data_IF_985787974541
#
_entry.id   IF_985787974541
#
_cell.length_a   1.000
_cell.length_b   1.000
_cell.length_c   1.000
_cell.angle_alpha   90.00
_cell.angle_beta   90.00
_cell.angle_gamma   90.00
#
_symmetry.space_group_name_H-M   'P 1'
#
loop_
_entity.id
_entity.type
_entity.pdbx_description
1 polymer ?
#
# COMPACT_ATOMS: atom_id res chain seq x y z
N UNK A 1 24.23 -2.77 -6.77
CA UNK A 1 24.90 -2.16 -5.08
C UNK A 1 23.31 -1.55 -4.84
N UNK A 2 23.55 -1.54 -3.02
CA UNK A 2 22.42 -1.88 -2.44
C UNK A 2 21.68 -0.24 -1.74
N UNK A 3 20.85 0.28 -1.75
CA UNK A 3 20.31 1.95 -1.59
C UNK A 3 21.27 2.21 -0.69
N UNK A 4 21.10 3.97 -0.22
CA UNK A 4 21.39 4.07 1.09
C UNK A 4 20.49 4.09 2.16
N UNK A 5 19.05 3.90 1.26
CA UNK A 5 18.13 3.22 2.97
C UNK A 5 18.30 1.52 2.93
N UNK A 6 18.69 0.50 1.93
CA UNK A 6 18.67 -0.15 2.06
C UNK A 6 20.14 -0.50 3.21
N UNK A 7 20.78 -0.22 2.83
CA UNK A 7 22.33 -0.21 4.36
C UNK A 7 21.76 0.55 5.88
N UNK A 8 21.24 1.36 6.00
CA UNK A 8 20.79 1.99 6.46
C UNK A 8 19.51 0.58 7.67
N UNK A 9 18.83 0.11 6.65
CA UNK A 9 18.14 -1.15 6.93
C UNK A 9 18.91 -2.14 7.41
N UNK A 10 19.57 -2.33 7.16
CA UNK A 10 20.48 -3.28 7.45
C UNK A 10 21.56 -3.49 8.50
N UNK A 11 22.23 -1.96 9.16
CA UNK A 11 22.91 -1.73 9.86
C UNK A 11 21.90 -1.53 11.03
N UNK A 12 20.25 -1.69 11.11
CA UNK A 12 19.24 -1.52 12.23
C UNK A 12 19.78 -3.11 12.54
N UNK A 13 19.36 -4.13 11.35
CA UNK A 13 19.09 -5.16 11.70
C UNK A 13 20.22 -6.09 12.06
N UNK A 14 21.30 -5.66 11.63
CA UNK A 14 22.90 -5.65 12.43
C UNK A 14 22.35 -5.74 13.59
N UNK A 15 22.61 -4.44 14.09
CA UNK A 15 22.30 -4.34 15.34
C UNK A 15 21.41 -4.76 16.13
N UNK A 16 20.45 -5.41 15.81
CA UNK A 16 19.01 -5.58 16.89
C UNK A 16 19.12 -7.24 17.16
N UNK A 17 20.37 -7.62 16.08
CA UNK A 17 20.53 -9.23 16.09
C UNK A 17 21.55 -9.19 17.54
N UNK A 18 22.53 -7.98 17.26
CA UNK A 18 23.55 -8.20 18.78
C UNK A 18 23.15 -7.71 19.43
N UNK A 19 22.31 -7.25 19.67
CA UNK A 19 21.80 -7.03 21.45
C UNK A 19 20.91 -7.90 21.58
N UNK A 20 20.71 -9.31 20.66
CA UNK A 20 19.93 -10.44 21.44
C UNK A 20 20.73 -11.41 21.85
N UNK A 21 22.03 -11.30 21.24
CA UNK A 21 23.49 -11.88 21.17
C UNK A 21 23.89 -11.43 23.02
N UNK A 22 23.55 -10.20 22.63
CA UNK A 22 24.53 -9.73 23.81
C UNK A 22 23.22 -10.31 25.38
N UNK A 23 22.03 -10.08 24.98
CA UNK A 23 20.43 -10.32 26.03
C UNK A 23 21.16 -11.98 26.41
N UNK A 24 21.45 -12.15 25.38
CA UNK A 24 21.57 -14.00 25.89
C UNK A 24 23.11 -14.43 26.67
N UNK A 25 23.86 -13.70 26.82
CA UNK A 25 25.41 -13.35 27.03
C UNK A 25 25.93 -14.47 25.89
N UNK A 26 25.62 -14.43 24.78
CA UNK A 26 26.47 -15.21 23.89
C UNK A 26 27.78 -13.89 23.45
N UNK A 27 29.13 -14.72 23.57
CA UNK A 27 30.10 -13.57 22.52
C UNK A 27 30.07 -13.73 21.27
N UNK A 28 30.28 -12.37 20.81
CA UNK A 28 30.25 -12.30 19.52
C UNK A 28 30.96 -12.40 18.50
N UNK A 29 31.09 -13.67 17.97
CA UNK A 29 32.12 -14.54 17.44
C UNK A 29 31.31 -15.48 15.80
N UNK A 30 31.76 -15.09 14.76
CA UNK A 30 31.09 -15.80 13.55
C UNK A 30 30.85 -17.28 13.93
N UNK A 31 31.11 -18.29 14.89
CA UNK A 31 30.47 -19.42 14.77
C UNK A 31 29.25 -19.17 15.32
N UNK A 32 29.17 -18.28 16.65
CA UNK A 32 27.81 -18.03 17.86
C UNK A 32 27.12 -17.33 16.89
N UNK A 33 27.19 -16.30 15.95
CA UNK A 33 26.52 -15.50 15.06
C UNK A 33 25.49 -16.35 14.30
N UNK A 34 26.55 -17.34 13.64
CA UNK A 34 25.71 -18.47 12.74
C UNK A 34 24.70 -19.66 13.11
N UNK A 35 25.00 -19.87 14.32
CA UNK A 35 24.41 -20.94 15.51
C UNK A 35 23.29 -20.14 15.96
N UNK A 36 22.95 -18.69 16.09
CA UNK A 36 22.29 -18.25 16.93
C UNK A 36 21.15 -17.96 15.90
N UNK A 37 21.45 -17.07 14.32
CA UNK A 37 20.56 -17.12 13.29
C UNK A 37 19.89 -18.04 12.61
N UNK A 38 20.61 -19.89 13.30
CA UNK A 38 20.09 -20.60 12.92
C UNK A 38 18.41 -20.91 13.52
N UNK A 39 19.38 -21.19 14.95
CA UNK A 39 18.06 -21.44 16.48
C UNK A 39 16.80 -20.16 16.30
N UNK A 40 17.32 -19.09 15.77
CA UNK A 40 16.18 -18.25 15.84
C UNK A 40 15.28 -18.12 14.50
N UNK A 41 15.65 -18.97 13.36
CA UNK A 41 14.68 -18.90 12.42
C UNK A 41 13.65 -19.10 12.01
N UNK A 42 13.00 -20.21 13.91
CA UNK A 42 11.63 -21.05 13.91
C UNK A 42 10.61 -19.38 14.44
N UNK A 43 11.36 -18.23 14.72
CA UNK A 43 10.40 -16.85 15.76
C UNK A 43 10.11 -16.16 14.42
N UNK A 44 11.37 -16.05 12.96
CA UNK A 44 10.95 -15.25 12.24
C UNK A 44 10.56 -15.70 10.59
N UNK A 45 9.47 -14.85 10.10
CA UNK A 45 9.12 -15.35 8.52
C UNK A 45 9.97 -15.68 7.80
N UNK A 46 10.49 -16.82 6.83
CA UNK A 46 11.26 -16.96 6.50
C UNK A 46 11.98 -15.54 5.03
N UNK A 47 11.38 -14.84 4.65
CA UNK A 47 11.76 -13.32 4.24
C UNK A 47 12.27 -12.89 5.47
N UNK A 48 11.87 -12.58 6.15
CA UNK A 48 12.58 -11.37 7.37
C UNK A 48 13.77 -11.89 7.81
N UNK A 49 13.98 -13.65 7.90
CA UNK A 49 15.69 -14.38 8.08
C UNK A 49 16.79 -14.11 7.10
N UNK A 50 16.03 -14.55 6.06
CA UNK A 50 16.39 -13.92 4.84
C UNK A 50 16.97 -12.68 4.88
N UNK A 51 16.51 -11.20 4.60
CA UNK A 51 17.07 -10.24 5.31
C UNK A 51 17.90 -10.14 6.27
N UNK A 52 17.67 -10.40 7.56
CA UNK A 52 18.36 -10.66 8.70
C UNK A 52 19.75 -11.27 8.47
N UNK A 53 19.87 -12.51 7.49
CA UNK A 53 21.22 -12.93 7.00
C UNK A 53 22.13 -11.91 6.00
N UNK A 54 20.96 -11.39 5.30
CA UNK A 54 21.97 -10.26 4.37
C UNK A 54 22.32 -9.39 4.82
N UNK A 55 21.82 -8.77 5.82
CA UNK A 55 22.25 -7.73 6.76
C UNK A 55 23.64 -8.28 7.63
N UNK A 56 23.44 -9.47 8.41
CA UNK A 56 25.05 -9.43 8.94
C UNK A 56 26.47 -10.22 8.10
N UNK A 57 25.56 -10.54 6.67
CA UNK A 57 26.55 -10.23 5.71
C UNK A 57 27.40 -9.26 5.26
N UNK A 58 26.52 -8.10 5.18
CA UNK A 58 26.73 -7.04 4.77
C UNK A 58 27.62 -6.36 6.09
N UNK A 59 27.28 -6.42 7.20
CA UNK A 59 27.66 -6.00 8.28
C UNK A 59 29.11 -6.65 8.65
N UNK A 60 29.24 -7.70 8.31
CA UNK A 60 30.45 -8.70 8.68
C UNK A 60 31.84 -8.37 7.60
N UNK A 61 31.17 -8.15 6.50
CA UNK A 61 31.99 -7.66 5.09
C UNK A 61 32.77 -6.14 5.68
N UNK A 62 31.66 -5.31 5.86
CA UNK A 62 32.02 -3.88 6.39
C UNK A 62 32.85 -3.65 7.48
N UNK A 63 32.70 -4.99 7.98
CA UNK A 63 34.20 -4.69 9.37
C UNK A 63 35.25 -5.65 8.98
N UNK A 64 35.72 -5.94 7.45
CA UNK A 64 36.71 -6.57 7.00
C UNK A 64 36.76 -8.19 7.42
N UNK A 65 35.26 -8.69 8.26
CA UNK A 65 35.19 -10.37 8.70
C UNK A 65 34.75 -10.75 7.01
N UNK A 66 35.89 -11.32 6.24
CA UNK A 66 35.30 -11.69 5.11
C UNK A 66 35.05 -13.37 5.31
N UNK A 67 35.93 -13.82 6.33
CA UNK A 67 35.48 -15.37 6.16
C UNK A 67 33.91 -15.62 6.89
N UNK A 68 33.92 -14.67 8.12
CA UNK A 68 32.56 -14.79 8.76
C UNK A 68 31.47 -14.59 8.13
N UNK A 69 31.95 -13.59 6.85
CA UNK A 69 30.21 -13.26 5.68
C UNK A 69 30.10 -14.24 5.07
N UNK A 70 31.13 -14.98 4.28
CA UNK A 70 30.64 -16.32 3.56
C UNK A 70 30.02 -17.66 4.26
N UNK A 71 30.68 -17.38 5.30
CA UNK A 71 30.27 -18.78 6.40
C UNK A 71 28.31 -18.38 6.40
N UNK A 72 27.99 -17.16 6.90
CA UNK A 72 26.91 -16.46 7.01
C UNK A 72 25.86 -16.59 5.70
N UNK A 73 26.77 -16.13 4.87
CA UNK A 73 26.03 -16.60 3.29
C UNK A 73 26.09 -17.76 2.90
N UNK A 74 26.41 -18.51 3.63
CA UNK A 74 26.17 -20.23 3.15
C UNK A 74 24.99 -20.79 4.09
N UNK A 75 24.62 -20.26 5.13
CA UNK A 75 23.83 -21.01 5.84
C UNK A 75 21.99 -20.70 5.05
N UNK A 76 21.53 -22.29 4.84
CA UNK A 76 20.12 -21.97 4.59
C UNK A 76 19.28 -21.82 5.62
N UNK A 77 17.96 -21.85 5.49
CA UNK A 77 16.82 -21.39 6.40
C UNK A 77 16.23 -22.53 7.01
N UNK A 78 16.46 -23.12 8.05
CA UNK A 78 15.96 -24.85 8.62
C UNK A 78 14.65 -25.21 8.63
N UNK A 79 13.92 -23.70 8.83
CA UNK A 79 12.45 -24.18 8.76
C UNK A 79 11.88 -23.87 7.35
N UNK A 80 12.57 -23.74 6.01
CA UNK A 80 12.45 -23.65 4.50
C UNK A 80 13.06 -25.05 3.87
N UNK A 81 14.38 -25.85 4.76
CA UNK A 81 15.07 -26.50 4.48
C UNK A 81 14.11 -28.09 4.26
N UNK A 82 14.34 -28.82 2.86
CA UNK A 82 13.43 -30.05 2.33
C UNK A 82 13.30 -30.91 3.42
N UNK A 83 12.56 -31.71 3.64
CA UNK A 83 12.27 -32.23 4.99
C UNK A 83 12.05 -31.48 6.73
N UNK A 84 11.67 -30.02 6.46
CA UNK A 84 11.57 -29.92 7.78
C UNK A 84 10.11 -29.95 8.67
N UNK A 85 10.01 -30.39 9.83
CA UNK A 85 9.30 -30.44 9.86
C UNK A 85 8.57 -29.20 10.93
N UNK A 86 9.43 -28.10 11.11
CA UNK A 86 8.82 -26.87 12.07
C UNK A 86 8.37 -26.09 10.89
N UNK A 87 6.88 -25.45 11.68
CA UNK A 87 6.12 -24.87 10.82
C UNK A 87 6.52 -23.47 10.65
N UNK A 88 6.21 -23.53 9.34
CA UNK A 88 6.45 -21.67 9.10
C UNK A 88 6.01 -20.85 9.54
N UNK A 89 6.21 -19.65 10.11
CA UNK A 89 5.49 -18.23 10.82
C UNK A 89 4.99 -17.62 9.43
N UNK A 90 3.53 -18.14 9.86
CA UNK A 90 2.55 -17.42 8.64
C UNK A 90 2.67 -15.52 8.51
N UNK A 91 2.32 -15.34 7.05
CA UNK A 91 2.25 -14.18 7.22
C UNK A 91 1.20 -13.43 7.71
N UNK A 92 1.26 -12.63 8.59
CA UNK A 92 -0.19 -11.53 9.70
C UNK A 92 -1.02 -11.48 8.27
N UNK A 93 -2.34 -12.08 8.41
CA UNK A 93 -3.81 -11.80 7.33
C UNK A 93 -3.72 -10.22 7.41
N UNK A 94 -4.14 -9.54 6.26
CA UNK A 94 -4.73 -8.17 6.27
C UNK A 94 -6.00 -8.15 5.64
N UNK A 95 -6.77 -6.85 5.96
CA UNK A 95 -7.43 -6.33 5.48
C UNK A 95 -7.42 -6.09 4.16
N UNK A 96 -7.88 -6.82 2.97
CA UNK A 96 -7.84 -6.82 1.19
C UNK A 96 -8.98 -5.78 0.53
N UNK A 97 -9.91 -5.27 1.21
CA UNK A 97 -11.35 -4.68 1.41
C UNK A 97 -11.51 -3.57 2.09
N UNK A 98 -12.03 -2.24 1.46
CA UNK A 98 -12.78 -1.23 2.48
C UNK A 98 -14.10 -1.70 2.60
N UNK A 99 -15.16 -2.10 3.61
CA UNK A 99 -16.37 -1.80 3.78
C UNK A 99 -16.74 -0.17 3.60
N UNK A 100 -17.18 0.66 2.95
CA UNK A 100 -18.07 1.95 2.70
C UNK A 100 -18.88 2.46 4.13
N UNK A 101 -19.27 1.67 5.08
CA UNK A 101 -19.59 1.94 6.44
C UNK A 101 -18.31 1.70 7.28
N UNK A 102 -17.08 1.18 7.15
CA UNK A 102 -16.06 1.34 7.73
C UNK A 102 -14.94 2.67 7.08
N UNK A 103 -15.07 2.97 5.86
CA UNK A 103 -14.88 4.32 5.45
C UNK A 103 -15.16 5.28 5.92
N UNK A 104 -16.47 5.53 6.19
CA UNK A 104 -17.13 6.59 6.34
C UNK A 104 -16.78 6.70 8.35
N UNK A 105 -17.18 5.48 9.39
CA UNK A 105 -17.06 5.69 10.31
C UNK A 105 -15.23 5.94 10.46
N UNK A 106 -14.33 5.75 9.61
CA UNK A 106 -12.77 6.30 9.57
C UNK A 106 -12.96 8.08 9.21
N UNK A 107 -13.56 8.52 8.56
CA UNK A 107 -14.06 10.07 7.73
C UNK A 107 -13.91 10.38 9.28
N UNK A 108 -15.30 10.01 9.75
CA UNK A 108 -15.92 10.75 10.95
C UNK A 108 -15.53 10.68 11.92
N UNK A 109 -14.56 9.94 12.58
CA UNK A 109 -13.77 9.57 13.51
C UNK A 109 -12.79 10.80 13.26
N UNK A 110 -12.13 11.10 12.55
CA UNK A 110 -11.32 12.49 11.94
C UNK A 110 -12.08 13.87 11.74
N UNK A 111 -12.96 14.08 11.03
CA UNK A 111 -13.72 14.87 11.28
C UNK A 111 -14.15 15.92 12.71
N UNK A 112 -14.70 14.60 13.26
CA UNK A 112 -15.24 15.23 14.91
C UNK A 112 -13.59 16.10 15.75
N UNK A 113 -12.11 15.07 15.11
CA UNK A 113 -11.23 15.52 15.61
C UNK A 113 -10.43 16.88 14.84
N UNK A 114 -11.12 17.62 14.09
CA UNK A 114 -10.84 18.40 12.88
C UNK A 114 -9.54 17.80 11.88
N UNK A 115 -9.43 17.19 11.86
CA UNK A 115 -8.01 15.88 11.67
C UNK A 115 -7.84 16.11 9.77
N UNK A 116 -8.47 17.36 9.58
CA UNK A 116 -8.30 17.46 7.80
C UNK A 116 -7.41 16.21 6.92
N UNK A 117 -6.20 16.39 7.58
CA UNK A 117 -4.90 15.55 6.63
C UNK A 117 -5.28 14.34 7.11
N UNK A 118 -6.24 13.54 8.01
CA UNK A 118 -6.00 12.38 7.92
C UNK A 118 -7.68 11.87 6.78
N UNK A 119 -8.75 12.62 6.78
CA UNK A 119 -9.70 13.12 5.91
C UNK A 119 -9.17 13.41 4.50
N UNK A 120 -8.25 13.73 4.53
CA UNK A 120 -7.82 14.27 2.82
C UNK A 120 -6.78 12.86 2.35
N UNK A 121 -5.96 12.47 3.24
CA UNK A 121 -5.38 10.93 3.40
C UNK A 121 -6.33 9.56 2.97
N UNK A 122 -7.48 9.80 3.58
CA UNK A 122 -8.11 8.62 3.41
C UNK A 122 -9.19 8.67 2.00
N UNK A 123 -9.28 9.90 1.30
CA UNK A 123 -10.27 10.03 0.51
C UNK A 123 -9.03 9.61 -0.71
N UNK A 124 -7.66 10.53 -0.59
CA UNK A 124 -6.60 9.83 -1.40
C UNK A 124 -6.59 8.46 -1.96
N UNK A 125 -6.36 8.18 -1.00
CA UNK A 125 -5.95 6.48 -0.96
C UNK A 125 -7.08 5.87 -1.49
N UNK A 126 -8.75 6.41 -1.60
CA UNK A 126 -9.31 5.25 -2.02
C UNK A 126 -9.75 6.10 -3.30
N UNK A 127 -9.52 7.05 -3.86
CA UNK A 127 -9.87 7.29 -4.84
C UNK A 127 -8.41 6.62 -5.85
N UNK A 128 -7.15 7.18 -5.52
CA UNK A 128 -5.99 6.90 -6.21
C UNK A 128 -5.10 5.71 -5.80
N UNK A 129 -5.63 5.04 -4.92
CA UNK A 129 -4.98 3.33 -4.64
C UNK A 129 -3.13 3.70 -4.62
N UNK A 130 -2.70 4.54 -4.39
CA UNK A 130 -1.75 4.90 -4.47
C UNK A 130 -0.92 3.84 -3.43
N UNK A 131 0.27 3.63 -3.27
CA UNK A 131 1.10 2.63 -2.13
C UNK A 131 1.96 4.41 -1.29
N UNK A 132 1.85 4.50 0.26
CA UNK A 132 2.03 5.28 1.06
C UNK A 132 3.20 5.61 0.62
N UNK A 133 4.11 5.06 0.22
CA UNK A 133 5.71 5.93 0.07
C UNK A 133 5.62 7.18 -1.21
N UNK A 134 4.56 6.95 -2.08
CA UNK A 134 3.72 7.64 -3.18
C UNK A 134 3.55 9.18 -2.61
N UNK A 135 3.26 8.95 -1.24
CA UNK A 135 2.12 10.27 -1.28
C UNK A 135 3.20 11.50 -1.07
N UNK A 136 4.38 11.84 -1.42
CA UNK A 136 4.79 12.84 -1.20
C UNK A 136 4.89 13.39 -2.71
N UNK A 137 5.11 12.66 -3.76
CA UNK A 137 5.93 12.67 -4.91
C UNK A 137 4.35 12.60 -5.90
N UNK A 138 3.56 13.42 -5.60
CA UNK A 138 2.09 13.67 -5.86
C UNK A 138 2.55 14.78 -6.77
N UNK A 139 1.60 15.03 -7.87
CA UNK A 139 1.20 16.52 -8.79
C UNK A 139 0.00 16.45 -9.57
N UNK A 140 -0.76 17.62 -9.57
CA UNK A 140 -2.26 17.74 -10.11
C UNK A 140 -1.91 18.74 -11.00
N UNK A 141 -2.45 18.25 -12.23
CA UNK A 141 -2.43 19.32 -13.34
C UNK A 141 -3.77 18.79 -13.98
N UNK A 142 -4.95 19.96 -13.77
CA UNK A 142 -6.12 19.55 -14.23
C UNK A 142 -6.96 18.60 -13.53
N UNK A 143 -7.32 17.65 -14.14
CA UNK A 143 -7.72 16.19 -14.01
C UNK A 143 -7.17 15.13 -13.97
N UNK A 144 -5.73 15.69 -14.01
CA UNK A 144 -4.48 14.52 -14.13
C UNK A 144 -3.74 14.57 -13.20
N UNK A 145 -3.23 13.50 -12.39
CA UNK A 145 -2.72 13.60 -11.41
C UNK A 145 -1.50 12.27 -11.68
N UNK A 146 -0.16 13.16 -11.65
CA UNK A 146 1.22 12.39 -11.86
C UNK A 146 1.63 11.79 -11.04
N UNK A 147 1.89 10.83 -10.72
CA UNK A 147 2.13 9.89 -9.51
C UNK A 147 4.18 9.09 -9.70
N UNK A 148 4.50 9.92 -8.81
CA UNK A 148 6.34 9.42 -9.13
C UNK A 148 5.83 7.90 -8.43
N UNK A 149 6.33 6.78 -8.81
CA UNK A 149 6.74 5.39 -8.46
C UNK A 149 7.78 4.97 -7.53
N UNK A 150 7.51 4.65 -6.17
CA UNK A 150 8.12 4.29 -5.03
C UNK A 150 8.93 3.13 -4.61
N UNK A 151 8.50 2.32 -6.04
CA UNK A 151 9.42 1.19 -5.62
C UNK A 151 10.10 1.04 -7.05
N UNK A 152 10.97 1.84 -7.77
CA UNK A 152 11.92 1.84 -8.90
C UNK A 152 12.93 0.69 -8.83
N UNK A 153 13.28 0.03 -8.99
CA UNK A 153 14.20 -0.84 -9.53
C UNK A 153 15.45 0.26 -10.78
N UNK A 154 16.76 -0.05 -10.57
CA UNK A 154 17.83 -0.08 -11.21
C UNK A 154 17.61 0.00 -12.31
N UNK A 155 17.08 -1.61 -12.52
CA UNK A 155 16.85 -2.29 -14.44
C UNK A 155 15.58 -1.93 -14.33
N UNK A 156 14.79 -0.76 -14.23
CA UNK A 156 13.57 -0.69 -14.86
C UNK A 156 12.28 -1.50 -14.48
N UNK A 157 12.77 -3.27 -14.04
CA UNK A 157 11.86 -4.21 -13.64
C UNK A 157 10.81 -3.90 -13.03
N UNK A 158 10.99 -2.82 -11.81
CA UNK A 158 9.92 -3.07 -10.67
C UNK A 158 9.20 -1.41 -10.80
N UNK A 159 8.10 -1.21 -10.49
CA UNK A 159 7.54 0.43 -10.12
C UNK A 159 7.85 1.32 -11.21
N UNK A 160 6.31 1.93 -11.64
CA UNK A 160 6.61 3.11 -12.93
C UNK A 160 6.06 4.56 -12.47
N UNK A 161 6.63 5.35 -12.97
CA UNK A 161 5.74 6.35 -12.92
C UNK A 161 3.98 6.25 -13.57
N UNK A 162 3.44 7.03 -13.36
CA UNK A 162 2.14 7.05 -14.07
C UNK A 162 1.03 8.13 -13.55
N UNK A 163 0.16 8.18 -15.17
CA UNK A 163 -0.63 9.24 -14.54
C UNK A 163 -1.91 8.68 -14.42
N UNK A 164 -3.03 9.21 -13.55
CA UNK A 164 -4.18 8.97 -13.40
C UNK A 164 -5.04 10.28 -13.93
N UNK A 165 -5.90 9.68 -14.74
CA UNK A 165 -7.23 10.89 -14.98
C UNK A 165 -8.12 10.98 -14.29
N UNK A 166 -9.15 11.67 -13.89
CA UNK A 166 -10.27 11.86 -13.08
C UNK A 166 -11.45 12.89 -14.04
N UNK A 167 -11.94 12.29 -14.90
CA UNK A 167 -13.41 12.71 -15.76
C UNK A 167 -14.15 13.37 -14.72
N UNK A 168 -14.23 14.51 -14.93
CA UNK A 168 -15.74 15.25 -13.90
C UNK A 168 -15.43 15.04 -12.49
N UNK A 169 -14.19 15.27 -12.15
CA UNK A 169 -13.63 15.90 -11.13
C UNK A 169 -13.20 17.67 -10.95
N UNK A 170 -13.95 17.72 -9.98
CA UNK A 170 -13.13 19.44 -9.90
C UNK A 170 -11.52 19.73 -9.70
N UNK A 171 -10.55 20.18 -10.70
CA UNK A 171 -9.25 20.46 -10.68
C UNK A 171 -8.78 20.97 -9.09
N UNK A 172 -9.92 22.13 -8.85
CA UNK A 172 -9.25 22.70 -7.21
C UNK A 172 -9.15 21.72 -6.12
N UNK A 173 -10.32 20.75 -6.35
CA UNK A 173 -10.92 20.34 -5.21
C UNK A 173 -9.49 19.09 -4.79
N UNK A 174 -9.27 18.58 -5.76
CA UNK A 174 -8.35 17.18 -6.28
C UNK A 174 -6.93 18.00 -5.80
N UNK A 175 -6.43 19.02 -6.28
CA UNK A 175 -5.30 19.63 -5.98
C UNK A 175 -5.34 20.36 -4.19
N UNK A 176 -6.33 20.30 -3.73
CA UNK A 176 -6.81 20.77 -2.49
C UNK A 176 -6.35 19.50 -1.75
N UNK A 177 -6.63 18.52 -1.94
CA UNK A 177 -6.94 16.93 -1.20
C UNK A 177 -5.65 16.72 -1.18
N UNK A 178 -4.69 16.54 -2.37
CA UNK A 178 -3.12 15.94 -2.60
C UNK A 178 -2.00 17.01 -1.82
N UNK A 179 -2.51 18.61 -2.03
CA UNK A 179 -1.54 19.11 -0.84
C UNK A 179 -2.10 18.82 1.12
N UNK A 180 -3.51 18.77 1.17
CA UNK A 180 -3.45 18.58 2.49
C UNK A 180 -3.16 17.35 2.85
N UNK A 181 -2.98 16.11 2.40
CA UNK A 181 -2.71 14.99 2.47
C UNK A 181 -1.02 14.98 2.53
N UNK A 182 -0.33 15.94 1.77
CA UNK A 182 0.79 15.85 1.59
C UNK A 182 1.70 16.88 2.73
N UNK A 183 1.16 17.79 3.46
CA UNK A 183 1.47 18.12 4.68
C UNK A 183 1.89 17.39 5.85
N UNK A 184 1.39 16.13 5.82
CA UNK A 184 1.23 15.44 7.04
C UNK A 184 2.65 14.28 6.31
N UNK A 185 3.47 13.91 7.50
CA UNK A 185 4.36 12.49 7.63
C UNK A 185 3.57 11.38 7.36
N UNK A 186 3.71 10.12 5.90
CA UNK A 186 3.03 9.28 6.03
C UNK A 186 2.82 8.09 7.38
N UNK A 187 4.19 7.97 7.40
CA UNK A 187 3.88 6.99 9.39
C UNK A 187 3.51 7.87 10.05
N UNK A 188 3.47 8.90 10.54
CA UNK A 188 1.81 9.55 11.40
C UNK A 188 0.68 9.47 10.80
N UNK A 189 0.25 9.30 9.44
CA UNK A 189 -0.85 9.08 9.19
C UNK A 189 -1.26 7.63 9.04
N UNK A 190 -0.06 6.66 9.29
CA UNK A 190 -0.51 5.32 9.35
C UNK A 190 -0.71 5.14 10.88
N UNK A 191 0.25 5.80 11.76
CA UNK A 191 0.08 5.48 13.04
C UNK A 191 -1.37 5.51 13.62
N UNK A 192 -1.46 7.04 13.32
CA UNK A 192 -3.33 7.61 13.64
C UNK A 192 -4.10 6.98 12.93
N UNK A 193 -4.16 5.85 11.99
CA UNK A 193 -5.17 5.67 11.42
C UNK A 193 -5.30 4.58 11.80
N UNK A 194 -4.15 3.73 12.34
CA UNK A 194 -3.78 2.44 13.31
C UNK A 194 -4.21 2.34 14.65
N UNK A 195 -4.34 3.58 15.22
CA UNK A 195 -5.01 4.13 16.72
C UNK A 195 -6.74 4.06 16.36
N UNK A 196 -6.97 4.76 14.95
CA UNK A 196 -8.53 5.50 15.19
C UNK A 196 -8.90 3.91 14.53
N UNK A 197 -8.80 2.90 14.31
CA UNK A 197 -8.76 1.55 14.13
C UNK A 197 -8.87 1.00 15.03
N UNK A 198 -8.05 1.00 16.32
CA UNK A 198 -8.32 -0.06 17.35
C UNK A 198 -9.72 0.63 18.50
N UNK A 199 -9.92 1.97 18.41
CA UNK A 199 -11.14 2.73 18.78
C UNK A 199 -11.95 2.39 18.42
N UNK A 200 -12.19 2.76 16.72
CA UNK A 200 -13.58 2.16 16.58
C UNK A 200 -13.71 0.72 16.47
N UNK A 201 -12.69 -0.28 16.85
CA UNK A 201 -13.24 -1.41 16.37
C UNK A 201 -12.35 -2.31 17.58
N UNK A 202 -12.15 -2.27 18.42
CA UNK A 202 -11.12 -2.67 19.41
C UNK A 202 -11.49 -4.51 19.75
N UNK A 203 -12.01 -4.96 19.19
CA UNK A 203 -12.29 -6.16 19.03
C UNK A 203 -12.01 -6.88 17.74
N UNK A 204 -11.44 -6.14 16.94
CA UNK A 204 -10.85 -6.69 15.23
C UNK A 204 -9.49 -7.16 15.64
N UNK A 205 -9.23 -8.06 15.33
CA UNK A 205 -8.11 -8.37 15.11
C UNK A 205 -6.91 -7.69 13.92
N UNK A 206 -8.19 -7.62 12.59
CA UNK A 206 -7.50 -7.33 11.53
C UNK A 206 -8.03 -5.83 11.38
N UNK A 207 -7.28 -4.31 11.28
CA UNK A 207 -7.74 -3.25 10.97
C UNK A 207 -6.84 -3.04 9.46
N UNK A 208 -8.31 -1.80 9.17
CA UNK A 208 -7.63 -1.19 7.39
C UNK A 208 -6.27 -0.26 7.63
N UNK A 209 -5.50 -0.37 6.89
CA UNK A 209 -4.36 0.22 6.13
C UNK A 209 -4.68 0.85 5.01
N UNK A 210 -3.73 1.56 5.00
CA UNK A 210 -3.88 2.32 3.60
C UNK A 210 -3.32 1.58 2.40
N UNK A 211 -2.84 0.37 2.60
CA UNK A 211 -3.11 -0.83 1.42
C UNK A 211 -4.15 -1.57 1.47
N UNK A 212 -4.82 -1.31 2.13
CA UNK A 212 -6.30 -2.00 2.20
C UNK A 212 -7.29 -1.41 0.78
N UNK A 213 -7.08 0.00 0.91
CA UNK A 213 -7.61 0.74 -0.23
C UNK A 213 -7.12 0.50 -1.41
N UNK A 214 -5.73 0.28 -1.43
CA UNK A 214 -4.98 -0.15 -2.51
C UNK A 214 -5.68 -1.44 -3.55
N UNK A 215 -6.12 -2.40 -2.24
CA UNK A 215 -6.63 -3.81 -2.60
C UNK A 215 -7.91 -3.34 -3.27
N UNK A 216 -8.68 -2.32 -2.57
CA UNK A 216 -10.12 -2.08 -3.38
C UNK A 216 -10.29 -1.34 -4.21
N UNK A 217 -9.42 -0.28 -4.58
CA UNK A 217 -9.34 0.16 -6.16
C UNK A 217 -8.86 -1.23 -7.33
N UNK A 218 -8.08 -2.56 -6.89
CA UNK A 218 -7.69 -3.01 -7.32
C UNK A 218 -8.71 -4.37 -7.50
N UNK A 219 -9.74 -4.05 -7.16
CA UNK A 219 -10.90 -5.29 -7.19
C UNK A 219 -11.84 -4.20 -7.86
N UNK A 220 -11.93 -3.07 -7.91
CA UNK A 220 -12.78 -2.06 -8.92
C UNK A 220 -12.72 -2.04 -9.79
N UNK A 221 -11.43 -1.76 -10.48
CA UNK A 221 -10.70 -1.75 -11.79
C UNK A 221 -11.17 -3.16 -12.30
N UNK A 222 -10.88 -4.33 -11.67
CA UNK A 222 -10.94 -5.78 -12.60
C UNK A 222 -12.45 -5.88 -12.62
N UNK A 223 -13.18 -5.56 -12.12
CA UNK A 223 -14.46 -5.64 -11.88
C UNK A 223 -15.13 -4.94 -13.43
N UNK A 224 -14.42 -3.67 -13.72
CA UNK A 224 -15.06 -2.48 -14.52
C UNK A 224 -15.10 -3.34 -16.04
N UNK A 225 -14.35 -4.18 -15.77
CA UNK A 225 -13.78 -4.80 -17.81
C UNK A 225 -12.48 -4.23 -18.39
N UNK A 226 -11.72 -3.00 -17.55
CA UNK A 226 -10.59 -2.89 -18.35
C UNK A 226 -9.42 -3.70 -18.49
N UNK A 227 -8.90 -3.43 -19.56
CA UNK A 227 -7.79 -4.26 -20.18
C UNK A 227 -6.69 -4.29 -18.78
N UNK A 228 -6.33 -5.65 -18.81
CA UNK A 228 -5.22 -5.70 -17.98
C UNK A 228 -4.20 -5.39 -17.86
N UNK A 229 -3.67 -4.68 -19.18
CA UNK A 229 -2.27 -3.83 -19.12
C UNK A 229 -2.86 -2.15 -18.99
N UNK A 230 -3.48 -2.02 -19.06
CA UNK A 230 -4.13 -0.63 -18.02
C UNK A 230 -4.30 -0.58 -16.73
N UNK A 231 -4.88 -1.61 -16.36
CA UNK A 231 -5.15 -1.83 -14.66
C UNK A 231 -3.91 -1.88 -13.63
N UNK A 232 -2.68 -2.51 -14.88
CA UNK A 232 -1.34 -2.53 -14.51
C UNK A 232 -0.51 -0.94 -14.94
N UNK A 233 -0.74 -0.24 -15.27
CA UNK A 233 -0.67 1.38 -15.41
C UNK A 233 -0.97 1.82 -14.23
N UNK A 234 -2.56 1.49 -14.40
CA UNK A 234 -3.41 2.73 -13.35
C UNK A 234 -2.32 2.17 -12.02
N UNK A 235 -2.17 0.95 -11.68
CA UNK A 235 -1.56 0.49 -10.31
C UNK A 235 -0.58 0.79 -10.07
N UNK A 236 0.67 1.36 -11.32
CA UNK A 236 2.04 1.52 -10.95
C UNK A 236 3.06 -0.09 -11.62
N UNK A 237 2.47 -1.26 -11.92
CA UNK A 237 2.98 -2.54 -11.83
C UNK A 237 3.41 -2.52 -13.75
N UNK A 238 4.88 -2.41 -13.70
CA UNK A 238 5.85 -3.28 -14.88
C UNK A 238 5.15 -4.39 -15.37
N UNK A 239 4.52 -5.28 -15.03
CA UNK A 239 3.77 -6.77 -15.68
C UNK A 239 2.60 -6.94 -15.10
N UNK A 240 1.67 -7.43 -15.92
CA UNK A 240 0.13 -7.56 -16.17
C UNK A 240 0.21 -8.79 -14.43
N UNK A 241 0.97 -9.95 -14.68
CA UNK A 241 0.93 -10.60 -13.93
C UNK A 241 0.91 -9.75 -11.78
N UNK A 242 1.34 -8.65 -12.06
CA UNK A 242 1.47 -8.25 -10.96
C UNK A 242 -0.36 -7.51 -10.13
N UNK A 243 -0.87 -7.75 -11.41
CA UNK A 243 -2.13 -7.42 -11.28
C UNK A 243 -2.88 -8.55 -10.13
N UNK A 244 -2.53 -9.91 -10.01
CA UNK A 244 -3.21 -10.68 -9.31
C UNK A 244 -3.13 -10.75 -7.91
N UNK A 245 -1.83 -9.88 -7.37
CA UNK A 245 -1.70 -9.54 -6.12
C UNK A 245 -2.42 -8.60 -5.05
N UNK A 246 -3.14 -8.15 -5.93
CA UNK A 246 -4.42 -6.54 -5.30
C UNK A 246 -5.62 -7.04 -5.76
N UNK A 247 -6.47 -6.93 -4.82
CA UNK A 247 -8.34 -7.02 -4.56
C UNK A 247 -8.33 -8.48 -5.58
N UNK A 248 -9.97 -8.62 -5.35
CA UNK A 248 -10.65 -9.54 -6.02
C UNK A 248 -11.68 -9.33 -6.54
N UNK A 249 -12.13 -9.83 -7.83
CA UNK A 249 -13.62 -9.30 -8.26
C UNK A 249 -14.59 -9.28 -7.93
N UNK A 250 -14.73 -10.30 -6.87
CA UNK A 250 -15.72 -9.93 -5.91
C UNK A 250 -15.95 -9.53 -4.75
N UNK A 251 -14.82 -8.79 -4.50
CA UNK A 251 -15.14 -7.41 -3.52
C UNK A 251 -14.89 -6.52 -4.41
N UNK A 252 -15.51 -5.97 -5.17
CA UNK A 252 -16.04 -4.61 -5.99
C UNK A 252 -17.06 -4.10 -5.91
N UNK A 253 -17.33 -3.02 -5.57
CA UNK A 253 -18.59 -2.72 -4.88
C UNK A 253 -19.11 -1.13 -5.80
N UNK A 254 -18.58 -1.00 -6.82
CA UNK A 254 -18.51 0.22 -7.56
C UNK A 254 -18.18 1.68 -7.17
N UNK A 255 -18.33 2.86 -8.01
CA UNK A 255 -17.54 4.03 -7.24
C UNK A 255 -16.86 4.36 -8.84
N UNK A 256 -16.50 5.89 -8.57
CA UNK A 256 -15.94 5.69 -10.03
C UNK A 256 -14.09 5.71 -9.82
N UNK A 257 -13.92 5.45 -11.16
CA UNK A 257 -12.57 4.64 -11.36
C UNK A 257 -11.71 5.91 -11.85
N UNK A 258 -10.28 6.11 -11.46
CA UNK A 258 -9.30 6.85 -12.66
C UNK A 258 -9.19 6.27 -14.16
N UNK A 259 -9.30 6.93 -15.12
CA UNK A 259 -8.76 6.74 -16.44
C UNK A 259 -7.52 6.40 -16.78
N UNK A 260 -7.11 6.30 -17.94
CA UNK A 260 -5.76 6.11 -18.43
C UNK A 260 -5.47 7.10 -19.08
N UNK A 261 -5.00 8.11 -19.14
CA UNK A 261 -4.83 9.10 -20.06
C UNK A 261 -4.59 9.02 -21.64
N UNK A 262 -4.86 9.52 -22.57
CA UNK A 262 -5.02 9.21 -23.93
C UNK A 262 -3.33 8.63 -24.92
N UNK A 263 -2.95 9.85 -23.78
CA UNK A 263 -1.47 9.55 -24.26
C UNK A 263 -0.56 8.58 -23.35
N UNK A 264 -0.98 7.74 -22.44
CA UNK A 264 -0.24 7.16 -21.65
C UNK A 264 0.51 6.21 -22.55
N UNK A 265 2.05 5.68 -21.97
CA UNK A 265 2.53 5.22 -22.89
C UNK A 265 2.55 3.72 -21.78
N UNK A 266 1.78 3.01 -22.54
CA UNK A 266 1.56 1.36 -22.13
C UNK A 266 2.85 0.54 -21.96
N UNK A 267 3.72 0.77 -23.46
CA UNK A 267 4.78 -0.26 -24.13
C UNK A 267 5.37 -1.11 -23.25
N UNK A 268 5.63 -0.05 -22.07
CA UNK A 268 6.78 -0.48 -21.51
C UNK A 268 5.67 -1.39 -20.21
N UNK A 269 4.53 -1.79 -20.49
CA UNK A 269 4.04 -2.72 -19.11
C UNK A 269 4.16 -4.57 -20.05
N UNK A 270 4.96 -5.11 -18.98
CA UNK A 270 5.30 -6.59 -20.00
C UNK A 270 3.96 -7.46 -19.41
N UNK A 271 3.45 -7.89 -20.66
CA UNK A 271 2.46 -9.10 -20.50
C UNK A 271 3.00 -10.09 -20.30
N UNK A 272 2.92 -10.80 -18.71
CA UNK A 272 2.89 -11.67 -18.08
C UNK A 272 2.26 -13.13 -17.52
N UNK A 273 0.60 -12.31 -17.63
CA UNK A 273 -0.56 -13.46 -17.22
C UNK A 273 -0.44 -14.20 -18.35
N UNK A 274 -0.61 -15.43 -17.58
CA UNK A 274 -1.77 -16.43 -19.33
C UNK A 274 -2.68 -15.81 -19.05
N UNK A 275 -3.36 -15.91 -20.82
CA UNK A 275 -4.44 -15.38 -21.53
C UNK A 275 -4.84 -16.84 -21.22
N UNK A 276 -6.01 -16.61 -20.81
CA UNK A 276 -7.27 -18.09 -20.38
C UNK A 276 -7.45 -18.61 -22.63
N UNK A 277 -6.86 -19.68 -22.88
CA UNK A 277 -7.46 -19.81 -24.39
C UNK A 277 -9.01 -19.46 -24.82
N UNK A 278 -9.14 -19.47 -25.79
CA UNK A 278 -10.35 -19.09 -26.46
C UNK A 278 -11.89 -20.05 -26.19
N UNK A 279 -11.35 -20.88 -25.43
CA UNK A 279 -12.33 -21.93 -25.42
C UNK A 279 -12.92 -22.86 -24.05
N UNK A 280 -12.39 -21.96 -23.06
CA UNK A 280 -13.47 -21.36 -21.52
C UNK A 280 -14.37 -20.31 -21.84
N UNK A 281 -15.06 -19.68 -22.08
CA UNK A 281 -16.65 -19.02 -22.07
C UNK A 281 -17.40 -19.72 -21.87
N UNK A 282 -17.46 -19.72 -20.49
CA UNK A 282 -18.90 -19.73 -20.22
C UNK A 282 -18.86 -18.97 -18.72
N UNK A 283 -18.77 -17.75 -19.33
CA UNK A 283 -19.31 -16.56 -17.78
C UNK A 283 -20.49 -15.86 -17.74
N UNK A 284 -21.62 -16.19 -17.82
CA UNK A 284 -23.02 -15.35 -17.91
C UNK A 284 -22.27 -14.14 -17.03
N UNK A 285 -22.60 -13.11 -17.82
CA UNK A 285 -22.70 -11.72 -17.08
C UNK A 285 -23.99 -11.47 -16.28
N UNK A 286 -24.06 -11.62 -15.21
CA UNK A 286 -24.71 -10.86 -14.29
C UNK A 286 -25.22 -9.29 -15.14
N UNK A 287 -26.24 -9.47 -15.75
CA UNK A 287 -27.15 -8.69 -15.97
C UNK A 287 -28.15 -7.79 -15.02
N UNK A 288 -27.05 -6.89 -14.32
CA UNK A 288 -27.70 -5.63 -13.42
C UNK A 288 -27.27 -4.15 -14.50
N UNK A 289 -28.48 -3.72 -14.59
CA UNK A 289 -27.99 -2.42 -15.85
C UNK A 289 -28.06 -1.50 -14.53
N UNK A 290 -26.64 -1.02 -14.92
CA UNK A 290 -26.23 0.27 -14.50
C UNK A 290 -27.64 1.28 -14.72
N UNK A 291 -28.05 1.39 -13.28
CA UNK A 291 -28.59 2.43 -12.96
C UNK A 291 -27.89 3.39 -13.20
N UNK A 292 -27.61 4.63 -14.23
CA UNK A 292 -27.68 5.63 -15.06
C UNK A 292 -28.75 6.59 -13.81
N UNK A 293 -28.55 7.04 -12.92
CA UNK A 293 -29.11 8.07 -11.62
C UNK A 293 -29.15 9.17 -12.80
N UNK A 294 -29.86 9.35 -13.40
CA UNK A 294 -29.90 10.98 -14.02
C UNK A 294 -30.29 11.76 -12.72
N UNK A 295 -28.76 12.97 -12.63
CA UNK A 295 -28.71 14.01 -11.76
C UNK A 295 -30.11 14.63 -11.43
N UNK A 296 -31.13 13.99 -10.48
CA UNK A 296 -32.08 15.34 -10.30
C UNK A 296 -31.57 16.58 -10.00
N UNK A 297 -32.13 17.60 -9.95
CA UNK A 297 -31.51 18.67 -9.67
C UNK A 297 -31.37 19.36 -8.60
N UNK A 298 -32.26 18.70 -7.40
CA UNK A 298 -31.77 18.75 -6.39
C UNK A 298 -30.62 18.37 -5.85
N UNK A 299 -29.60 17.41 -6.47
CA UNK A 299 -28.51 16.70 -6.60
C UNK A 299 -27.55 18.20 -6.92
N UNK A 300 -27.86 19.13 -7.30
CA UNK A 300 -26.95 20.28 -7.44
C UNK A 300 -26.54 21.22 -6.42
N UNK A 301 -27.03 20.96 -5.31
CA UNK A 301 -26.79 21.27 -3.91
C UNK A 301 -25.26 21.12 -3.52
N UNK A 302 -25.18 19.83 -3.60
CA UNK A 302 -24.12 19.03 -2.80
C UNK A 302 -22.86 18.98 -3.48
N UNK A 303 -22.83 19.69 -4.46
CA UNK A 303 -21.24 19.68 -5.09
C UNK A 303 -20.42 20.74 -5.10
N UNK A 304 -20.71 21.58 -3.71
CA UNK A 304 -19.36 22.60 -3.34
C UNK A 304 -18.87 21.51 -2.31
N UNK A 305 -16.68 21.69 -3.06
CA UNK A 305 -15.61 21.00 -2.58
C UNK A 305 -15.88 21.68 -1.18
N UNK A 306 -14.78 20.06 -0.63
CA UNK A 306 -14.78 19.95 1.14
C UNK A 306 -14.27 21.65 1.52
N UNK A 307 -13.57 22.46 0.78
CA UNK A 307 -13.95 23.94 1.50
C UNK A 307 -14.81 24.10 2.17
N UNK A 308 -16.49 24.03 1.40
CA UNK A 308 -17.92 24.54 1.65
C UNK A 308 -18.13 23.22 2.70
N UNK A 309 -17.55 22.34 2.90
CA UNK A 309 -17.91 21.34 3.62
C UNK A 309 -17.71 21.95 5.16
N UNK A 310 -16.46 22.35 5.20
CA UNK A 310 -15.51 22.68 6.33
C UNK A 310 -16.20 24.55 6.63
N UNK A 311 -16.61 25.17 5.84
CA UNK A 311 -17.09 26.33 6.37
C UNK A 311 -18.72 26.39 7.11
N UNK A 312 -19.16 24.95 6.96
CA UNK A 312 -20.74 24.77 7.10
C UNK A 312 -21.16 24.74 8.81
N UNK A 313 -19.97 24.18 9.49
CA UNK A 313 -19.94 23.67 10.96
C UNK A 313 -19.64 25.54 11.55
N UNK A 314 -18.98 26.58 11.07
CA UNK A 314 -18.71 28.05 11.71
C UNK A 314 -19.59 28.67 11.55
N UNK A 315 -21.06 28.48 10.87
CA UNK A 315 -21.96 29.07 11.50
C UNK A 315 -23.19 28.99 11.93
N UNK A 316 -23.06 27.95 12.50
CA UNK A 316 -23.97 27.42 13.62
C UNK A 316 -23.87 27.68 14.77
N UNK A 317 -22.31 28.57 15.84
CA UNK A 317 -21.72 28.57 17.03
C UNK A 317 -21.51 30.16 17.14
N UNK A 318 -22.26 31.20 16.57
CA UNK A 318 -22.60 32.56 16.70
C UNK A 318 -24.07 32.58 17.28
N UNK A 319 -24.60 31.54 17.83
CA UNK A 319 -26.58 32.15 18.26
C UNK A 319 -26.46 31.37 19.90
N UNK A 320 -25.92 31.45 20.64
CA UNK A 320 -26.08 31.46 22.08
C UNK A 320 -25.60 32.68 23.03
N UNK A 321 -25.53 33.59 22.88
CA UNK A 321 -25.15 34.71 24.15
C UNK A 321 -26.72 35.42 24.32
N UNK A 322 -26.97 34.64 25.05
CA UNK A 322 -28.30 35.85 26.10
C UNK A 322 -28.63 34.50 27.11
#
# INVERSE_FOLDING_TARGET
>A
MATEKTKLEYERLAKHFYLRLERKNIKVTAKNISDELLACAPEYRPDYWRRLRGALVDHQKNLGYVEAAERIMGLRNPVTAQGSNTPVKKKQNRVKSINPADQTALIDYFKVRDDIRMVAAIILFSYMGIRPAELADITVNGDKVRIVGAKKSHDGIRGADRTLQFEGVDPRWLSSIVREAQFANIKSLQDKLRIAGKNLWPKRNHLPTFYSWRHQLGSELKASGMDRVQIAYLMGHQATASVNRYGNRKSARGGRLPSCPADADLSHIRVTHSVPSADNKSYIQPNTPIMVVEPSEESNVKRKGMAAFINRDKSKDDGFSR
#
